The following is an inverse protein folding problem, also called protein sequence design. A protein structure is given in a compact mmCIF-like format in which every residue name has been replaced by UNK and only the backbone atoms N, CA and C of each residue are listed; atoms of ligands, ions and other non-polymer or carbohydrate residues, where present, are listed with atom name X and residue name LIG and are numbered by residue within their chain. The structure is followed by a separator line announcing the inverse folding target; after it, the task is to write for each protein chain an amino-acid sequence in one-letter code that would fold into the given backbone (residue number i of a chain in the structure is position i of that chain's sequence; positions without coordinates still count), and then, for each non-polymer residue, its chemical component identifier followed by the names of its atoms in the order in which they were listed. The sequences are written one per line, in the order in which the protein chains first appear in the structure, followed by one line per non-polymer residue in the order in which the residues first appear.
data_IF_731110174695
#
_entry.id   IF_731110174695
#
_cell.length_a   1.000
_cell.length_b   1.000
_cell.length_c   1.000
_cell.angle_alpha   90.00
_cell.angle_beta   90.00
_cell.angle_gamma   90.00
#
_symmetry.space_group_name_H-M   'P 1'
#
loop_
_entity.id
_entity.type
_entity.pdbx_description
1 polymer ?
#
# COMPACT_ATOMS: atom_id res chain seq x y z
N UNK A 1 -24.30 -66.62 -15.47
CA UNK A 1 -23.26 -66.02 -16.00
C UNK A 1 -23.24 -64.78 -16.97
N UNK A 2 -24.15 -64.74 -17.34
CA UNK A 2 -23.63 -63.10 -18.01
C UNK A 2 -24.45 -62.06 -17.13
N UNK A 3 -24.46 -62.04 -15.78
CA UNK A 3 -24.90 -60.81 -15.23
C UNK A 3 -23.42 -60.25 -14.40
N UNK A 4 -22.64 -60.95 -14.38
CA UNK A 4 -20.94 -61.11 -13.62
C UNK A 4 -20.52 -60.06 -14.53
N UNK A 5 -20.41 -60.57 -15.96
CA UNK A 5 -19.80 -59.26 -16.71
C UNK A 5 -20.00 -58.20 -16.97
N UNK A 6 -21.35 -57.63 -16.79
CA UNK A 6 -21.94 -56.71 -16.71
C UNK A 6 -21.67 -56.02 -15.13
N UNK A 7 -21.45 -56.12 -14.16
CA UNK A 7 -20.86 -56.24 -13.07
C UNK A 7 -19.58 -55.18 -13.02
N UNK A 8 -18.64 -55.79 -13.55
CA UNK A 8 -16.77 -55.31 -13.93
C UNK A 8 -17.37 -54.07 -14.46
N UNK A 9 -17.91 -53.78 -15.54
CA UNK A 9 -18.23 -52.60 -16.44
C UNK A 9 -18.63 -51.58 -15.97
N UNK A 10 -19.47 -51.98 -14.69
CA UNK A 10 -20.11 -50.35 -13.98
C UNK A 10 -18.96 -50.62 -13.18
N UNK A 11 -17.79 -51.23 -12.65
CA UNK A 11 -16.82 -50.79 -11.82
C UNK A 11 -15.82 -49.97 -12.28
N UNK A 12 -15.71 -50.38 -13.69
CA UNK A 12 -14.97 -49.51 -14.84
C UNK A 12 -15.96 -47.92 -15.17
N UNK A 13 -16.89 -47.57 -13.84
CA UNK A 13 -16.80 -45.99 -13.46
C UNK A 13 -15.60 -45.45 -12.97
N UNK A 14 -14.64 -45.15 -14.57
CA UNK A 14 -13.10 -44.57 -14.67
C UNK A 14 -13.25 -43.13 -13.74
N UNK A 15 -13.15 -43.29 -12.71
CA UNK A 15 -12.71 -42.13 -11.72
C UNK A 15 -11.42 -41.95 -12.93
N UNK A 16 -11.64 -41.17 -13.85
CA UNK A 16 -10.36 -40.50 -14.38
C UNK A 16 -9.77 -39.58 -13.87
N UNK A 17 -8.89 -39.69 -12.78
CA UNK A 17 -8.53 -38.58 -12.28
C UNK A 17 -7.68 -37.80 -13.05
N UNK A 18 -8.18 -37.09 -14.17
CA UNK A 18 -6.93 -36.44 -14.79
C UNK A 18 -6.25 -35.79 -14.12
N UNK A 19 -5.10 -36.63 -14.31
CA UNK A 19 -3.98 -36.30 -13.83
C UNK A 19 -3.64 -34.84 -13.72
N UNK A 20 -4.10 -34.05 -12.91
CA UNK A 20 -3.91 -32.58 -12.74
C UNK A 20 -2.47 -32.10 -12.75
N UNK A 21 -1.96 -31.55 -14.15
CA UNK A 21 -0.30 -31.99 -14.11
C UNK A 21 -0.23 -30.10 -13.62
N UNK A 22 0.38 -30.43 -12.07
CA UNK A 22 0.84 -29.69 -11.28
C UNK A 22 1.82 -28.82 -11.48
N UNK A 23 1.40 -27.11 -11.84
CA UNK A 23 2.30 -26.34 -12.37
C UNK A 23 3.61 -26.57 -11.11
N UNK A 24 4.73 -26.89 -11.87
CA UNK A 24 6.22 -27.19 -11.07
C UNK A 24 6.25 -26.13 -9.52
N UNK A 25 6.00 -24.88 -10.14
CA UNK A 25 6.15 -23.84 -9.45
C UNK A 25 5.05 -23.22 -8.76
N UNK A 26 3.93 -23.60 -8.85
CA UNK A 26 2.36 -23.86 -7.86
C UNK A 26 1.88 -24.43 -7.30
N UNK A 27 1.80 -24.11 -6.40
CA UNK A 27 0.76 -24.74 -5.08
C UNK A 27 -0.70 -24.06 -4.30
N UNK A 28 -1.12 -25.13 -4.20
CA UNK A 28 -2.84 -24.78 -3.91
C UNK A 28 -2.95 -25.43 -2.87
N UNK A 29 -3.21 -24.90 -1.84
CA UNK A 29 -3.43 -25.02 -0.12
C UNK A 29 -4.90 -24.29 0.90
N UNK A 30 -5.79 -25.30 0.34
CA UNK A 30 -7.07 -24.21 1.30
C UNK A 30 -7.76 -23.45 0.70
N UNK A 31 -7.63 -23.81 -1.17
CA UNK A 31 -8.20 -22.54 -1.64
C UNK A 31 -6.81 -20.96 -1.69
N UNK A 32 -6.14 -21.36 -1.45
CA UNK A 32 -4.83 -20.40 -1.45
C UNK A 32 -3.86 -20.52 -2.85
N UNK A 33 -3.55 -19.82 -3.49
CA UNK A 33 -2.52 -19.95 -4.23
C UNK A 33 -0.87 -19.44 -4.31
N UNK A 34 -0.44 -20.37 -3.73
CA UNK A 34 1.10 -20.21 -4.11
C UNK A 34 2.03 -20.13 -5.39
N UNK A 35 2.84 -18.88 -5.67
CA UNK A 35 3.75 -19.22 -6.76
C UNK A 35 5.42 -19.09 -6.05
N UNK A 36 5.82 -20.09 -6.48
CA UNK A 36 7.20 -19.89 -5.81
C UNK A 36 7.31 -20.42 -4.31
N UNK A 37 6.57 -20.75 -3.47
CA UNK A 37 5.90 -21.57 -2.30
C UNK A 37 5.23 -22.53 -1.71
N UNK A 38 5.39 -23.75 -1.11
CA UNK A 38 4.23 -24.39 -0.56
C UNK A 38 3.24 -23.76 0.64
N UNK A 39 3.46 -22.83 1.35
CA UNK A 39 3.09 -21.94 2.56
C UNK A 39 2.57 -20.89 2.20
N UNK A 40 1.06 -20.39 1.16
CA UNK A 40 0.66 -19.42 1.09
C UNK A 40 -0.61 -18.54 1.92
N UNK A 41 -0.08 -17.84 2.22
CA UNK A 41 -0.33 -16.75 3.62
C UNK A 41 -1.52 -15.98 3.23
N UNK A 42 -1.66 -15.75 1.75
CA UNK A 42 -2.65 -14.79 1.43
C UNK A 42 -3.56 -15.75 0.28
N UNK A 43 -4.55 -15.53 -0.60
CA UNK A 43 -5.37 -15.73 -1.04
C UNK A 43 -3.90 -15.82 -2.66
N UNK A 44 -3.09 -14.98 -2.95
CA UNK A 44 -2.01 -15.18 -3.85
C UNK A 44 -0.80 -14.65 -3.06
N UNK A 45 -0.24 -15.66 -2.85
CA UNK A 45 1.59 -15.32 -2.52
C UNK A 45 2.37 -16.21 -3.65
N UNK A 46 3.31 -14.99 -3.60
CA UNK A 46 4.77 -15.03 -4.71
C UNK A 46 5.76 -15.05 -4.28
N UNK A 47 6.33 -16.12 -4.02
CA UNK A 47 8.05 -15.98 -3.46
C UNK A 47 8.99 -15.67 -4.45
N UNK A 48 8.85 -14.37 -4.87
CA UNK A 48 9.71 -13.78 -6.08
C UNK A 48 9.23 -12.56 -6.21
N UNK A 49 9.63 -12.12 -7.87
CA UNK A 49 9.27 -10.82 -8.41
C UNK A 49 7.69 -10.94 -9.21
N UNK A 50 7.17 -10.55 -9.19
CA UNK A 50 5.93 -10.10 -10.08
C UNK A 50 6.00 -8.93 -11.49
N UNK A 51 6.38 -9.31 -12.52
CA UNK A 51 6.47 -8.69 -13.38
C UNK A 51 5.15 -8.49 -14.21
N UNK A 52 4.24 -7.19 -14.55
CA UNK A 52 2.82 -6.78 -14.80
C UNK A 52 3.05 -5.91 -15.20
N UNK A 53 1.85 -5.11 -16.43
CA UNK A 53 2.25 -3.85 -16.74
C UNK A 53 1.33 -2.91 -16.19
N UNK A 54 0.65 -3.47 -15.42
CA UNK A 54 -0.48 -2.72 -14.41
C UNK A 54 -1.19 -3.23 -12.87
N UNK A 55 -1.24 -2.67 -11.88
CA UNK A 55 -1.95 -3.25 -10.71
C UNK A 55 -2.55 -2.03 -10.44
N UNK A 56 -4.24 -2.16 -10.84
CA UNK A 56 -5.19 -1.44 -10.31
C UNK A 56 -5.29 -2.45 -8.63
N UNK A 57 -5.42 -1.03 -7.86
CA UNK A 57 -5.22 -1.15 -6.28
C UNK A 57 -7.25 -0.78 -5.74
N UNK A 58 -7.79 -1.41 -5.82
CA UNK A 58 -9.22 -1.17 -5.02
C UNK A 58 -8.72 -0.29 -3.39
N UNK A 59 -9.49 0.89 -3.34
CA UNK A 59 -9.33 2.11 -2.25
C UNK A 59 -10.75 1.49 -1.44
N UNK A 60 -11.47 0.32 -1.92
CA UNK A 60 -12.60 0.16 -1.01
C UNK A 60 -13.15 0.67 0.69
N UNK A 61 -13.21 1.72 1.30
CA UNK A 61 -12.99 2.08 2.30
C UNK A 61 -11.93 3.24 2.47
N UNK A 62 -10.66 2.87 1.99
CA UNK A 62 -9.91 3.74 1.89
C UNK A 62 -9.12 5.08 1.98
N UNK A 63 -9.20 6.28 3.07
CA UNK A 63 -8.97 6.91 2.87
C UNK A 63 -7.79 7.79 1.50
N UNK A 64 -8.84 8.78 0.35
CA UNK A 64 -7.54 9.90 -0.06
C UNK A 64 -7.67 11.01 0.48
N UNK A 65 -6.22 11.15 0.64
CA UNK A 65 -5.68 12.14 1.78
C UNK A 65 -5.77 13.82 1.62
N UNK A 66 -6.97 13.85 0.89
CA UNK A 66 -7.92 15.52 0.26
C UNK A 66 -8.00 16.02 2.11
N UNK A 67 -7.73 15.19 2.81
CA UNK A 67 -7.80 15.81 4.45
C UNK A 67 -6.96 16.94 4.42
N UNK A 68 -5.96 16.75 4.05
CA UNK A 68 -4.47 17.79 4.16
C UNK A 68 -4.59 18.79 3.83
N UNK A 69 -5.47 18.79 2.62
CA UNK A 69 -5.80 20.53 2.12
C UNK A 69 -7.14 20.82 3.01
N UNK A 70 -8.01 20.00 3.01
CA UNK A 70 -9.31 19.96 3.67
C UNK A 70 -9.29 20.88 5.00
N UNK A 71 -8.08 20.30 5.90
CA UNK A 71 -8.04 20.79 7.11
C UNK A 71 -7.02 21.87 7.20
N UNK A 72 -6.19 22.30 6.25
CA UNK A 72 -5.62 23.56 6.28
C UNK A 72 -6.34 24.85 5.99
N UNK A 73 -7.00 24.17 4.95
CA UNK A 73 -8.11 25.85 3.83
C UNK A 73 -9.02 25.94 4.89
N UNK A 74 -9.56 24.83 5.50
CA UNK A 74 -11.12 24.99 5.81
C UNK A 74 -11.08 24.76 7.18
N UNK A 75 -9.72 24.38 7.79
CA UNK A 75 -9.64 24.64 9.39
C UNK A 75 -9.82 23.19 10.09
N UNK A 76 -10.97 22.55 9.06
CA UNK A 76 -11.06 21.16 9.56
C UNK A 76 -11.27 20.16 8.25
N UNK A 77 -11.12 18.73 8.26
CA UNK A 77 -11.62 17.73 7.51
C UNK A 77 -13.39 16.60 7.89
N UNK A 78 -13.65 17.16 7.15
CA UNK A 78 -14.91 15.71 7.36
C UNK A 78 -14.67 14.28 7.02
N UNK A 79 -13.48 14.03 6.68
CA UNK A 79 -12.64 12.40 6.11
C UNK A 79 -11.64 12.44 7.01
N UNK A 80 -11.23 13.26 7.60
CA UNK A 80 -10.09 12.94 9.15
C UNK A 80 -10.39 14.49 10.11
N UNK A 81 -11.58 14.29 10.77
CA UNK A 81 -11.67 15.54 11.58
C UNK A 81 -10.49 15.67 12.94
N UNK A 82 -9.29 14.67 13.01
CA UNK A 82 -8.08 14.27 13.81
C UNK A 82 -7.03 14.82 13.27
N UNK A 83 -7.19 14.96 12.10
CA UNK A 83 -5.62 15.68 10.74
C UNK A 83 -5.32 16.59 11.73
N UNK A 84 -3.64 16.87 12.16
CA UNK A 84 -3.17 17.97 11.73
C UNK A 84 -1.43 18.31 11.70
N UNK A 85 -1.83 18.90 10.73
CA UNK A 85 -0.14 19.51 9.70
C UNK A 85 0.75 20.22 11.02
N UNK A 86 1.33 19.17 10.93
CA UNK A 86 2.41 19.66 11.74
C UNK A 86 3.17 20.80 11.84
N UNK A 87 3.42 21.98 12.76
CA UNK A 87 5.05 22.94 12.11
C UNK A 87 5.94 22.08 11.92
N UNK A 88 6.44 22.95 11.03
CA UNK A 88 8.28 22.76 10.51
C UNK A 88 9.13 22.45 11.79
N UNK A 89 8.75 22.88 13.17
CA UNK A 89 10.18 23.36 14.09
C UNK A 89 9.18 21.28 14.71
N UNK A 90 8.06 21.27 15.12
CA UNK A 90 7.59 19.94 15.40
C UNK A 90 7.75 18.36 14.62
N UNK A 91 8.05 19.26 13.06
CA UNK A 91 8.44 18.01 12.16
C UNK A 91 10.11 17.88 12.71
N UNK A 92 11.01 18.90 12.56
CA UNK A 92 12.17 18.91 12.98
C UNK A 92 12.46 17.98 14.06
N UNK A 93 11.87 17.96 15.17
CA UNK A 93 12.13 17.79 16.57
C UNK A 93 11.81 16.58 16.03
N UNK A 94 10.71 15.90 15.11
CA UNK A 94 10.13 14.10 15.28
C UNK A 94 11.67 13.68 14.26
N UNK A 95 12.06 14.26 13.52
CA UNK A 95 12.86 13.87 12.40
C UNK A 95 13.87 13.77 13.30
N UNK A 96 14.36 14.66 13.86
CA UNK A 96 15.68 14.37 14.67
C UNK A 96 15.16 13.53 15.90
N UNK A 97 14.47 13.12 16.49
CA UNK A 97 14.42 12.06 17.38
C UNK A 97 14.46 10.64 17.41
N UNK A 98 13.69 10.59 15.62
CA UNK A 98 13.15 8.88 15.35
C UNK A 98 13.67 8.63 13.83
N UNK A 99 14.32 9.45 12.99
CA UNK A 99 15.03 9.50 11.85
C UNK A 99 14.24 8.81 10.72
N UNK A 100 12.73 9.12 11.45
CA UNK A 100 11.66 8.60 9.81
C UNK A 100 10.73 10.26 10.18
N UNK A 101 9.62 10.27 9.30
CA UNK A 101 8.45 10.63 9.05
C UNK A 101 7.54 9.76 9.97
N UNK A 102 6.84 11.30 10.36
CA UNK A 102 5.37 10.99 10.78
C UNK A 102 4.34 10.19 10.15
N UNK A 103 3.91 8.95 10.78
CA UNK A 103 3.33 7.54 10.10
C UNK A 103 3.57 7.00 9.33
N UNK A 104 5.08 7.29 8.80
CA UNK A 104 6.02 6.34 7.60
C UNK A 104 6.85 5.18 8.85
N UNK A 105 6.33 3.99 8.51
CA UNK A 105 7.00 3.07 9.49
C UNK A 105 8.77 3.29 9.02
N UNK A 106 9.37 2.70 10.19
CA UNK A 106 10.41 2.60 10.18
C UNK A 106 11.34 1.78 9.05
N UNK A 107 12.48 2.23 8.93
CA UNK A 107 13.53 0.99 7.74
C UNK A 107 13.49 -0.46 8.88
N UNK A 108 13.42 -0.34 9.84
CA UNK A 108 13.18 -1.83 10.41
C UNK A 108 12.03 -2.78 10.87
N UNK A 109 11.32 -1.73 10.57
CA UNK A 109 9.75 -2.20 10.43
C UNK A 109 9.54 -2.25 8.78
N UNK A 110 9.68 -1.96 8.39
CA UNK A 110 9.63 -2.25 6.77
C UNK A 110 10.34 -3.48 6.27
N UNK A 111 11.97 -3.49 6.82
CA UNK A 111 12.76 -4.95 6.99
C UNK A 111 11.96 -6.36 6.90
N UNK A 112 11.51 -6.17 8.76
CA UNK A 112 10.60 -7.19 9.13
C UNK A 112 9.50 -7.30 8.28
N UNK A 113 8.10 -6.39 8.45
CA UNK A 113 7.09 -6.65 8.04
C UNK A 113 6.69 -6.67 6.47
N UNK A 114 7.77 -5.69 5.83
CA UNK A 114 6.85 -5.29 4.07
C UNK A 114 6.84 -4.44 4.01
N UNK A 115 5.79 -4.01 3.36
CA UNK A 115 4.95 -2.68 2.80
C UNK A 115 3.35 -3.48 2.01
N UNK A 116 2.52 -2.43 2.11
CA UNK A 116 1.43 -2.99 2.38
C UNK A 116 1.01 -1.98 0.40
N UNK A 117 1.45 -2.26 -0.82
CA UNK A 117 1.49 -1.09 -1.86
C UNK A 117 0.30 0.16 -1.98
N UNK A 118 -0.68 -0.47 -1.04
CA UNK A 118 -1.92 0.46 -1.53
C UNK A 118 -1.94 1.45 0.11
N UNK A 119 -1.08 1.25 0.90
CA UNK A 119 -1.17 2.12 2.54
C UNK A 119 -0.04 2.77 2.19
N UNK A 120 1.40 2.53 1.18
CA UNK A 120 2.54 3.02 1.50
C UNK A 120 2.49 4.19 0.35
N UNK A 121 1.40 4.21 -0.75
CA UNK A 121 1.16 4.70 -1.90
C UNK A 121 0.06 6.21 -1.54
N UNK A 122 -0.85 5.74 -1.03
CA UNK A 122 -1.82 6.41 0.14
C UNK A 122 -1.01 7.39 1.36
N UNK A 123 -0.25 6.73 1.85
CA UNK A 123 0.73 7.31 2.82
C UNK A 123 1.64 8.58 2.11
N UNK A 124 2.15 8.19 0.84
CA UNK A 124 3.27 8.80 0.32
C UNK A 124 2.51 10.11 -0.19
N UNK A 125 0.87 10.00 -0.57
CA UNK A 125 0.31 11.03 -1.13
C UNK A 125 0.24 11.63 -0.27
N UNK A 126 0.12 11.55 0.74
CA UNK A 126 -0.48 12.41 2.07
C UNK A 126 1.10 13.40 2.26
N UNK A 127 2.11 12.96 2.27
CA UNK A 127 3.24 13.55 2.60
C UNK A 127 3.82 14.16 1.50
N UNK A 128 3.01 14.37 0.24
CA UNK A 128 3.26 14.93 -0.67
C UNK A 128 2.87 16.33 -0.74
N UNK A 129 1.28 16.42 -0.34
CA UNK A 129 0.30 17.30 0.26
C UNK A 129 0.86 17.96 1.28
N UNK A 130 1.36 17.79 2.30
CA UNK A 130 2.22 18.03 3.26
C UNK A 130 3.22 18.79 3.21
N UNK A 131 4.38 18.45 2.06
CA UNK A 131 5.04 19.13 1.77
C UNK A 131 4.51 20.16 0.85
N UNK A 132 3.97 20.35 -0.40
CA UNK A 132 3.51 21.34 -0.86
C UNK A 132 2.98 22.30 -0.43
N UNK A 133 2.29 22.10 0.81
CA UNK A 133 2.00 23.48 2.22
C UNK A 133 2.75 23.27 2.81
N UNK A 134 3.86 22.91 3.29
CA UNK A 134 5.59 24.07 3.80
C UNK A 134 5.84 24.53 2.82
N UNK A 135 5.74 24.57 0.61
CA UNK A 135 6.18 24.55 -0.01
C UNK A 135 6.10 25.84 -0.14
N UNK A 136 4.54 26.40 0.08
CA UNK A 136 3.09 27.31 -0.04
C UNK A 136 3.82 28.22 1.29
N UNK A 137 3.80 27.62 2.09
CA UNK A 137 4.08 28.03 3.11
C UNK A 137 5.49 29.39 3.19
N UNK A 138 6.89 28.47 3.02
CA UNK A 138 8.09 28.74 2.53
C UNK A 138 8.31 30.52 1.38
N UNK A 139 7.16 29.96 0.36
CA UNK A 139 7.35 30.90 -1.07
C UNK A 139 6.81 32.00 -0.21
N UNK A 140 5.62 32.22 0.70
CA UNK A 140 4.83 33.08 1.02
C UNK A 140 5.88 33.94 2.45
N UNK A 141 7.13 33.04 2.70
CA UNK A 141 8.12 33.81 3.60
C UNK A 141 8.99 34.47 3.04
N UNK A 142 9.61 33.62 1.88
CA UNK A 142 10.43 34.40 1.07
C UNK A 142 9.90 35.84 0.44
N UNK A 143 9.12 35.76 -0.19
CA UNK A 143 8.10 37.07 -0.89
C UNK A 143 8.07 38.19 0.09
N UNK A 144 7.48 38.12 1.36
CA UNK A 144 7.75 39.03 2.46
C UNK A 144 9.07 39.39 3.29
N UNK A 145 10.01 38.50 3.00
CA UNK A 145 11.23 38.81 2.88
C UNK A 145 12.21 39.75 1.82
N UNK A 146 11.83 39.32 0.81
CA UNK A 146 12.41 40.09 -0.79
C UNK A 146 11.94 41.17 -0.39
N UNK A 147 10.44 41.52 -0.35
CA UNK A 147 9.56 42.79 -0.10
C UNK A 147 10.37 43.54 0.90
N UNK A 148 10.97 43.08 2.16
CA UNK A 148 11.06 43.95 3.09
C UNK A 148 12.89 44.18 2.94
N UNK A 149 13.36 43.46 2.30
CA UNK A 149 14.70 43.68 1.60
C UNK A 149 14.65 45.02 0.40
N UNK A 150 13.91 44.65 -0.11
CA UNK A 150 13.27 45.88 -1.30
C UNK A 150 13.02 47.24 -0.32
N UNK A 151 12.48 47.52 0.51
CA UNK A 151 12.30 48.36 0.98
C UNK A 151 13.55 49.21 1.79
N UNK A 152 14.45 48.52 2.20
CA UNK A 152 15.93 48.67 2.97
C UNK A 152 17.01 49.36 1.71
N UNK A 153 16.89 48.82 1.07
CA UNK A 153 17.82 49.07 -0.11
C UNK A 153 17.44 50.56 -0.89
N UNK A 154 16.03 50.99 -1.20
CA UNK A 154 15.51 52.05 -1.04
C UNK A 154 15.47 53.23 -0.22
#
# INVERSE_FOLDING_TARGET
MKNILLLFFVFASLQCFAQRRSFKNMTEKNGKIGIGTKTPDELLTVKGKIHTQEVLVDLNGALAPDYVFESYFSGSSEKNPRYHLLSLDEMATFVEKYHHLPGVPSAKEIETDGLYLKKMNLLLLEKIEELILYTIQQQKEIDALKEKVSKIED
#
